data_IF_305987616586
#
_entry.id   IF_305987616586
#
_cell.length_a   1.000
_cell.length_b   1.000
_cell.length_c   1.000
_cell.angle_alpha   90.00
_cell.angle_beta   90.00
_cell.angle_gamma   90.00
#
_symmetry.space_group_name_H-M   'P 1'
#
loop_
_entity.id
_entity.type
_entity.pdbx_description
1 polymer ?
#
# COMPACT_ATOMS: atom_id res chain seq x y z
N UNK A 1 -6.65 4.76 3.42
CA UNK A 1 -6.05 4.47 4.35
C UNK A 1 -4.67 5.38 5.13
N UNK A 2 -5.00 5.23 6.75
CA UNK A 2 -3.63 5.99 7.19
C UNK A 2 -2.66 4.45 7.81
N UNK A 3 -1.81 4.59 7.44
CA UNK A 3 -0.49 3.90 8.29
C UNK A 3 -0.21 4.94 9.84
N UNK A 4 -0.23 3.97 10.16
CA UNK A 4 0.37 4.97 11.71
C UNK A 4 0.82 3.86 12.22
N UNK A 5 2.55 4.41 13.13
CA UNK A 5 3.82 4.25 13.68
C UNK A 5 3.58 3.76 14.80
N UNK A 6 3.82 2.79 15.58
CA UNK A 6 3.49 2.78 17.03
C UNK A 6 4.08 1.91 17.81
N UNK A 7 4.39 1.98 19.11
CA UNK A 7 4.68 1.16 20.04
C UNK A 7 3.63 0.19 20.83
N UNK A 8 2.52 0.72 21.37
CA UNK A 8 1.58 0.12 21.49
C UNK A 8 0.66 -0.60 21.68
N UNK A 9 -0.31 -1.17 22.14
CA UNK A 9 -1.62 -2.13 22.20
C UNK A 9 -2.15 -1.36 21.85
N UNK A 10 -2.38 -0.62 20.29
CA UNK A 10 -4.10 -0.08 20.11
C UNK A 10 -4.64 -1.10 19.98
N UNK A 11 -6.21 -0.81 20.22
CA UNK A 11 -7.36 -1.52 19.77
C UNK A 11 -8.13 -1.03 18.43
N UNK A 12 -7.46 -2.08 18.15
CA UNK A 12 -7.39 -2.22 16.25
C UNK A 12 -8.85 -3.23 16.36
N UNK A 13 -9.69 -2.95 15.33
CA UNK A 13 -10.17 -4.05 15.01
C UNK A 13 -9.90 -5.43 14.83
N UNK A 14 -9.21 -5.54 14.33
CA UNK A 14 -8.73 -6.93 13.79
C UNK A 14 -7.01 -6.84 13.53
N UNK A 15 -6.42 -8.03 14.18
CA UNK A 15 -4.71 -8.01 13.82
C UNK A 15 -4.22 -8.69 12.67
N UNK A 16 -3.42 -8.51 12.07
CA UNK A 16 -2.94 -9.39 10.29
C UNK A 16 -1.84 -10.42 10.92
N UNK A 17 -1.53 -11.32 10.74
CA UNK A 17 -0.75 -12.43 11.04
C UNK A 17 0.04 -12.59 9.94
N UNK A 18 1.08 -12.54 9.92
CA UNK A 18 2.27 -12.94 8.65
C UNK A 18 2.35 -14.72 9.19
N UNK A 19 2.49 -15.36 7.99
CA UNK A 19 2.68 -17.01 8.36
C UNK A 19 4.10 -17.45 7.99
N UNK A 20 5.24 -16.86 7.84
CA UNK A 20 6.50 -17.02 7.33
C UNK A 20 6.86 -18.54 7.22
N UNK A 21 7.23 -19.08 6.54
CA UNK A 21 8.13 -20.31 6.35
C UNK A 21 6.96 -21.31 6.40
N UNK A 22 5.25 -21.18 6.39
CA UNK A 22 4.44 -22.26 7.10
C UNK A 22 4.33 -22.39 8.51
N UNK A 23 4.96 -21.35 9.09
CA UNK A 23 5.21 -21.43 10.64
C UNK A 23 4.11 -21.07 11.57
N UNK A 24 3.04 -21.70 11.17
CA UNK A 24 1.36 -21.55 12.57
C UNK A 24 1.67 -21.42 14.24
N UNK A 25 1.85 -20.28 14.61
CA UNK A 25 1.75 -19.90 15.72
C UNK A 25 0.61 -20.59 16.77
N UNK A 26 -0.73 -19.71 16.75
CA UNK A 26 -1.69 -19.95 16.95
C UNK A 26 -2.76 -20.39 15.74
N UNK A 27 -4.00 -20.75 16.49
CA UNK A 27 -5.21 -20.98 16.30
C UNK A 27 -5.19 -22.32 15.10
N UNK A 28 -4.30 -23.08 14.94
CA UNK A 28 -3.24 -24.35 14.23
C UNK A 28 -5.11 -25.26 13.93
N UNK A 29 -5.73 -25.54 14.69
CA UNK A 29 -7.04 -26.34 14.53
C UNK A 29 -7.37 -25.83 13.57
N UNK A 30 -8.05 -24.66 13.68
CA UNK A 30 -9.41 -24.43 13.33
C UNK A 30 -8.64 -23.79 11.64
N UNK A 31 -7.01 -23.39 11.84
CA UNK A 31 -6.12 -23.13 10.21
C UNK A 31 -6.51 -24.22 9.62
N UNK A 32 -6.36 -25.75 10.18
CA UNK A 32 -5.88 -26.55 9.45
C UNK A 32 -7.63 -26.96 8.58
N UNK A 33 -8.62 -26.95 9.41
CA UNK A 33 -9.85 -27.71 8.68
C UNK A 33 -10.13 -26.47 8.08
N UNK A 34 -9.62 -25.30 7.80
CA UNK A 34 -10.05 -24.29 6.66
C UNK A 34 -8.99 -25.13 5.49
N UNK A 35 -8.51 -25.96 5.77
CA UNK A 35 -7.12 -26.04 4.23
C UNK A 35 -6.21 -24.89 4.53
N UNK A 36 -5.98 -24.02 5.21
CA UNK A 36 -4.79 -23.06 5.21
C UNK A 36 -3.74 -23.66 5.72
N UNK A 37 -2.57 -24.23 4.57
CA UNK A 37 -1.16 -24.62 4.68
C UNK A 37 0.12 -23.34 5.01
N UNK A 38 -0.30 -21.93 4.54
CA UNK A 38 0.53 -20.84 4.95
C UNK A 38 1.32 -20.85 3.48
N UNK A 39 0.98 -21.88 2.37
CA UNK A 39 1.83 -21.15 1.23
C UNK A 39 1.48 -19.42 0.86
N UNK A 40 2.57 -19.14 -0.31
CA UNK A 40 2.45 -18.18 -0.88
C UNK A 40 0.63 -17.15 -0.88
N UNK A 41 0.72 -16.15 -1.21
CA UNK A 41 -0.54 -15.57 -1.53
C UNK A 41 -2.02 -15.98 -0.63
N UNK A 42 -1.56 -17.18 0.41
CA UNK A 42 -2.58 -17.59 1.08
C UNK A 42 -3.26 -17.47 1.97
N UNK A 43 -4.92 -16.63 2.08
CA UNK A 43 -5.29 -15.83 3.11
C UNK A 43 -6.42 -15.93 3.42
N UNK A 44 -6.81 -15.76 5.13
CA UNK A 44 -8.10 -16.67 5.54
C UNK A 44 -7.93 -15.63 6.20
N UNK A 45 -9.39 -15.48 6.60
CA UNK A 45 -9.95 -14.83 7.47
C UNK A 45 -11.18 -15.49 8.92
N UNK A 46 -10.30 -15.18 10.03
CA UNK A 46 -11.16 -15.79 10.98
C UNK A 46 -11.94 -14.73 11.86
N UNK A 47 -13.07 -14.57 11.68
CA UNK A 47 -14.03 -13.37 12.17
C UNK A 47 -14.42 -13.51 13.81
N UNK A 48 -14.12 -14.99 14.37
CA UNK A 48 -14.46 -14.65 15.85
C UNK A 48 -13.44 -14.52 16.39
N UNK A 49 -12.22 -14.56 16.20
CA UNK A 49 -10.49 -14.20 16.85
C UNK A 49 -10.17 -12.94 16.33
N UNK A 50 -10.91 -12.51 15.22
CA UNK A 50 -11.02 -11.10 14.83
C UNK A 50 -9.20 -11.07 14.17
N UNK A 51 -8.85 -11.88 13.26
CA UNK A 51 -7.18 -12.06 12.70
C UNK A 51 -7.91 -12.62 11.46
N UNK A 52 -6.64 -11.69 10.56
CA UNK A 52 -6.48 -12.28 8.90
C UNK A 52 -4.96 -12.88 9.17
N UNK A 53 -5.01 -14.45 8.90
CA UNK A 53 -3.72 -14.74 8.52
C UNK A 53 -3.45 -15.13 6.96
N UNK A 54 -2.27 -14.21 6.64
CA UNK A 54 -1.41 -14.65 5.50
C UNK A 54 -0.58 -15.73 5.25
N UNK A 55 -0.15 -15.89 4.26
CA UNK A 55 1.08 -16.93 4.14
C UNK A 55 2.22 -16.44 3.17
N UNK A 56 3.31 -16.34 3.76
CA UNK A 56 4.67 -15.60 3.55
C UNK A 56 5.47 -16.85 3.06
N UNK A 57 6.21 -16.75 2.11
CA UNK A 57 6.97 -18.15 2.11
C UNK A 57 8.52 -18.12 2.59
N UNK A 58 8.85 -16.71 2.72
CA UNK A 58 10.42 -16.11 3.33
C UNK A 58 10.15 -14.82 4.18
N UNK A 59 11.32 -14.47 4.51
CA UNK A 59 11.44 -12.93 5.03
C UNK A 59 12.11 -11.88 4.33
N UNK A 60 12.15 -12.40 2.92
CA UNK A 60 12.54 -11.43 2.12
C UNK A 60 11.60 -10.46 1.70
N UNK A 61 12.04 -8.90 0.97
CA UNK A 61 11.20 -7.57 0.72
C UNK A 61 10.07 -8.41 -0.34
N UNK A 62 9.92 -9.15 -0.88
CA UNK A 62 9.04 -9.00 -1.91
C UNK A 62 8.27 -9.94 -1.34
N UNK A 63 8.58 -11.04 -0.76
CA UNK A 63 7.32 -12.29 -0.39
C UNK A 63 6.60 -11.55 0.82
N UNK A 64 7.31 -10.41 1.64
CA UNK A 64 6.19 -9.75 2.97
C UNK A 64 5.25 -8.67 1.77
N UNK A 65 6.03 -7.90 1.05
CA UNK A 65 4.99 -7.53 -0.11
C UNK A 65 3.74 -8.16 -0.47
N UNK A 66 3.92 -9.26 -1.38
CA UNK A 66 2.49 -9.67 -1.79
C UNK A 66 1.93 -10.27 -0.68
N UNK A 67 2.42 -11.09 0.66
CA UNK A 67 1.42 -11.17 1.39
C UNK A 67 0.19 -10.25 1.99
N UNK A 68 1.27 -9.12 2.51
CA UNK A 68 0.44 -8.09 2.82
C UNK A 68 -0.76 -7.66 1.68
N UNK A 69 -0.01 -7.19 0.63
CA UNK A 69 -0.79 -6.71 -0.32
C UNK A 69 -2.04 -7.68 -0.57
N UNK A 70 -2.17 -8.84 -0.25
CA UNK A 70 -3.17 -9.79 0.19
C UNK A 70 -3.93 -10.04 1.06
N UNK A 71 -3.31 -9.64 2.43
CA UNK A 71 -3.86 -9.68 3.92
C UNK A 71 -4.63 -8.21 3.33
N UNK A 72 -4.69 -6.50 2.90
CA UNK A 72 -5.13 -5.55 3.11
C UNK A 72 -6.30 -5.93 1.83
N UNK A 73 -6.15 -6.63 0.74
CA UNK A 73 -6.81 -6.69 -0.18
C UNK A 73 -7.97 -7.36 0.51
N UNK A 74 -8.28 -8.60 1.44
CA UNK A 74 -8.95 -8.96 2.25
C UNK A 74 -9.83 -8.43 3.54
N UNK A 75 -8.87 -7.38 3.93
CA UNK A 75 -9.67 -6.39 4.99
C UNK A 75 -10.35 -5.72 4.42
N UNK A 76 -10.37 -5.35 3.04
CA UNK A 76 -10.88 -4.44 2.46
C UNK A 76 -12.54 -4.93 2.34
N UNK A 77 -12.64 -6.18 2.12
CA UNK A 77 -13.70 -7.10 2.04
C UNK A 77 -14.97 -6.75 3.00
N UNK A 78 -14.42 -6.27 3.87
CA UNK A 78 -14.84 -6.61 5.39
C UNK A 78 -15.16 -4.77 6.23
N UNK A 79 -16.18 -4.73 6.93
CA UNK A 79 -16.09 -2.95 7.43
C UNK A 79 -15.66 -2.67 8.68
N UNK A 80 -14.26 -3.84 9.12
CA UNK A 80 -13.48 -3.17 9.66
C UNK A 80 -13.02 -1.85 9.50
N UNK A 81 -12.37 -1.02 10.10
CA UNK A 81 -12.03 0.51 10.17
C UNK A 81 -10.32 0.70 10.71
N UNK A 82 -10.14 -0.90 11.67
CA UNK A 82 -8.87 -0.35 11.46
C UNK A 82 -7.82 -2.24 12.14
N UNK A 83 -6.62 -1.71 11.53
CA UNK A 83 -6.25 -3.27 11.61
C UNK A 83 -4.89 -2.92 12.64
N UNK A 84 -4.26 -4.08 12.80
CA UNK A 84 -2.63 -3.98 13.62
C UNK A 84 -2.00 -4.97 13.01
N UNK A 85 -0.53 -4.48 12.25
CA UNK A 85 0.28 -5.84 12.17
C UNK A 85 1.54 -5.55 13.24
N UNK A 86 1.91 -6.77 13.81
CA UNK A 86 3.19 -6.63 14.41
C UNK A 86 4.63 -6.92 13.54
N UNK A 87 5.59 -5.49 13.32
CA UNK A 87 6.84 -5.27 12.47
C UNK A 87 7.96 -5.61 13.34
N UNK A 88 8.32 -6.91 12.84
CA UNK A 88 9.52 -7.28 13.56
C UNK A 88 10.91 -6.35 12.92
N UNK A 89 10.94 -6.64 11.40
CA UNK A 89 11.94 -6.30 10.73
C UNK A 89 11.17 -5.73 9.69
N UNK A 90 11.81 -5.46 8.03
CA UNK A 90 11.39 -5.31 6.82
C UNK A 90 10.44 -4.29 7.13
N UNK A 91 10.17 -2.87 7.62
CA UNK A 91 9.53 -2.09 8.02
C UNK A 91 9.09 -1.94 6.54
N UNK A 92 9.51 -1.26 5.79
CA UNK A 92 9.78 -0.93 4.35
C UNK A 92 9.01 -2.13 3.49
N UNK A 93 8.74 -3.11 3.22
CA UNK A 93 8.15 -3.97 2.95
C UNK A 93 6.83 -4.36 3.12
N UNK A 94 6.55 -3.98 4.58
CA UNK A 94 5.20 -3.80 5.42
C UNK A 94 4.47 -2.34 4.58
N UNK A 95 5.14 -1.89 4.73
CA UNK A 95 4.87 -0.35 4.50
C UNK A 95 4.24 -0.45 2.64
N UNK A 96 5.20 -0.75 1.77
CA UNK A 96 4.88 -1.01 0.38
C UNK A 96 3.65 -2.14 0.00
N UNK A 97 3.64 -3.37 0.66
CA UNK A 97 2.71 -4.23 0.80
C UNK A 97 1.27 -3.66 1.29
N UNK A 98 1.31 -2.85 1.85
CA UNK A 98 0.06 -2.74 2.87
C UNK A 98 -0.48 -1.37 1.53
N UNK A 99 0.28 -0.23 1.29
CA UNK A 99 0.07 0.59 0.32
C UNK A 99 -0.23 0.64 -1.01
N UNK A 100 0.84 -0.29 -1.88
CA UNK A 100 0.61 -0.34 -3.14
C UNK A 100 -0.49 -1.85 -3.10
N UNK A 101 -0.17 -2.60 -2.21
CA UNK A 101 -1.48 -3.15 -2.50
C UNK A 101 -3.38 -3.16 -2.64
N UNK A 102 -2.94 -1.56 -1.52
CA UNK A 102 -4.40 -0.95 -1.23
C UNK A 102 -4.82 -0.29 -2.65
N UNK A 103 -3.67 0.30 -3.11
CA UNK A 103 -4.22 0.54 -4.57
C UNK A 103 -5.52 0.54 -5.80
N UNK A 104 -5.82 1.14 -5.79
CA UNK A 104 -6.93 0.98 -6.49
C UNK A 104 -7.78 2.34 -7.61
N UNK A 105 -7.52 2.03 -9.29
CA UNK A 105 -8.08 2.83 -10.03
C UNK A 105 -9.52 2.36 -10.62
N UNK A 106 -10.46 2.84 -9.89
CA UNK A 106 -11.54 3.23 -9.68
C UNK A 106 -12.15 4.41 -10.57
N UNK A 107 -11.58 5.09 -11.08
CA UNK A 107 -12.36 6.96 -11.42
C UNK A 107 -13.05 6.26 -12.95
N UNK A 108 -13.06 5.69 -13.70
CA UNK A 108 -14.14 4.63 -14.75
C UNK A 108 -15.25 4.21 -14.28
N UNK A 109 -14.76 3.39 -13.35
CA UNK A 109 -15.94 2.58 -12.54
C UNK A 109 -17.27 3.13 -12.13
N UNK A 110 -18.54 2.49 -12.88
CA UNK A 110 -19.51 3.20 -11.89
C UNK A 110 -19.90 2.62 -10.62
N UNK A 111 -19.50 2.23 -10.02
CA UNK A 111 -19.44 1.95 -8.53
C UNK A 111 -18.05 1.57 -8.20
N UNK A 112 -17.79 2.76 -6.88
CA UNK A 112 -16.09 3.55 -6.57
C UNK A 112 -16.19 2.10 -5.43
N UNK A 113 -14.76 1.25 -5.32
CA UNK A 113 -14.53 1.01 -4.68
C UNK A 113 -13.79 1.60 -3.49
N UNK A 114 -13.88 2.24 -3.65
CA UNK A 114 -12.82 3.45 -3.01
C UNK A 114 -13.49 3.77 -1.71
N UNK A 115 -14.67 3.48 -1.49
CA UNK A 115 -15.60 3.99 -0.30
C UNK A 115 -15.09 3.75 0.97
N UNK A 116 -15.39 2.17 0.67
CA UNK A 116 -14.63 1.19 1.78
C UNK A 116 -13.13 1.15 2.10
N UNK A 117 -12.61 1.61 1.32
CA UNK A 117 -11.01 1.40 1.52
C UNK A 117 -10.20 2.64 2.07
N UNK A 118 -11.00 3.67 1.84
CA UNK A 118 -9.95 5.38 2.15
C UNK A 118 -10.25 5.37 4.05
N UNK A 119 -11.28 4.91 4.46
CA UNK A 119 -11.48 4.90 6.56
C UNK A 119 -10.89 3.76 7.15
N UNK A 120 -9.43 3.56 6.76
CA UNK A 120 -8.74 2.49 7.48
C UNK A 120 -7.36 2.70 7.95
N UNK A 121 -7.69 2.49 9.02
CA UNK A 121 -5.92 3.53 9.75
C UNK A 121 -5.51 2.13 10.31
N UNK A 122 -4.45 1.76 9.76
CA UNK A 122 -3.62 0.39 10.05
C UNK A 122 -2.06 1.09 11.02
N UNK A 123 -2.08 0.31 12.18
CA UNK A 123 -1.19 0.28 12.83
C UNK A 123 -0.24 -0.84 12.88
N UNK A 124 1.36 0.15 12.63
CA UNK A 124 2.27 -0.83 12.42
C UNK A 124 3.46 -1.12 13.58
N UNK A 125 2.79 -1.63 14.84
CA UNK A 125 3.23 -1.80 16.13
C UNK A 125 4.62 -2.67 15.93
N UNK A 126 5.94 -1.53 16.49
CA UNK A 126 7.26 -1.90 16.25
C UNK A 126 7.69 -1.94 17.72
N UNK A 127 9.02 -2.57 18.14
CA UNK A 127 9.36 -2.27 19.60
C UNK A 127 9.86 -1.11 20.33
N UNK A 128 10.21 -0.39 18.86
CA UNK A 128 10.51 1.40 19.98
C UNK A 128 10.50 1.77 19.17
N UNK A 129 10.27 3.40 18.47
CA UNK A 129 10.21 4.49 17.56
C UNK A 129 11.78 5.47 17.71
N UNK A 130 12.43 4.89 16.65
CA UNK A 130 13.87 6.14 16.92
C UNK A 130 13.68 7.12 15.68
N UNK A 131 14.32 8.19 15.66
CA UNK A 131 14.18 8.79 14.29
C UNK A 131 14.48 8.40 13.38
N UNK A 132 15.63 7.00 13.34
CA UNK A 132 16.24 6.49 12.03
C UNK A 132 14.56 5.83 11.24
N UNK A 133 14.08 4.92 12.70
CA UNK A 133 12.69 4.22 11.76
C UNK A 133 11.67 4.89 11.49
N UNK A 134 11.62 6.47 11.85
CA UNK A 134 10.38 7.42 11.62
C UNK A 134 10.94 7.35 10.47
N UNK A 135 12.11 8.44 10.18
CA UNK A 135 12.11 8.49 8.65
C UNK A 135 11.91 7.56 7.61
N UNK A 136 12.41 6.03 7.99
CA UNK A 136 12.44 4.99 7.40
C UNK A 136 11.14 5.01 6.59
N UNK A 137 10.16 5.12 7.48
CA UNK A 137 8.41 4.98 7.42
C UNK A 137 8.08 5.84 6.72
N UNK A 138 8.40 7.10 6.90
CA UNK A 138 7.36 8.27 5.93
C UNK A 138 8.17 8.21 4.88
N UNK A 139 9.83 7.79 4.10
CA UNK A 139 10.29 7.50 3.48
C UNK A 139 10.07 6.17 2.24
N UNK A 140 9.12 5.30 3.33
CA UNK A 140 8.75 4.18 2.51
C UNK A 140 6.80 4.60 2.11
N UNK A 141 6.51 5.50 2.91
CA UNK A 141 5.30 6.16 2.71
C UNK A 141 5.11 6.99 1.32
N UNK A 142 6.21 7.97 1.46
CA UNK A 142 6.82 9.15 0.20
C UNK A 142 6.44 8.37 -1.16
N UNK A 143 7.69 7.09 -0.98
CA UNK A 143 7.80 6.61 -2.48
C UNK A 143 6.34 5.86 -2.85
N UNK A 144 5.39 5.48 -1.72
CA UNK A 144 4.44 4.66 -1.99
C UNK A 144 3.53 5.14 -2.67
N UNK A 145 3.05 6.98 -2.17
CA UNK A 145 2.33 7.94 -2.78
C UNK A 145 3.10 8.10 -4.33
N UNK A 146 4.26 8.70 -4.09
CA UNK A 146 4.25 8.92 -5.48
C UNK A 146 4.09 7.46 -7.07
N UNK A 147 4.64 6.01 -6.30
CA UNK A 147 4.12 5.23 -7.37
C UNK A 147 2.63 5.38 -7.80
N UNK A 148 2.12 5.64 -6.98
CA UNK A 148 0.35 5.73 -6.77
C UNK A 148 0.04 6.66 -7.66
N UNK A 149 0.62 7.80 -7.61
CA UNK A 149 0.19 8.88 -8.09
C UNK A 149 0.74 9.01 -9.88
N UNK A 150 1.57 8.00 -9.97
CA UNK A 150 2.15 7.49 -11.47
C UNK A 150 1.12 6.67 -11.79
N UNK A 151 0.97 6.04 -11.44
CA UNK A 151 -0.41 4.93 -11.78
C UNK A 151 -1.72 5.49 -11.99
N UNK A 152 -1.93 6.54 -11.21
CA UNK A 152 -3.09 7.51 -11.73
C UNK A 152 -2.77 8.40 -13.18
N UNK A 153 -1.99 8.47 -13.38
CA UNK A 153 -1.61 9.15 -14.53
C UNK A 153 -1.27 8.35 -16.06
N UNK A 154 -0.77 7.34 -15.67
CA UNK A 154 -0.51 6.60 -16.58
C UNK A 154 -2.26 5.38 -17.08
N UNK A 155 -2.44 5.25 -15.88
CA UNK A 155 -3.71 4.32 -15.80
C UNK A 155 -5.59 5.55 -16.25
N UNK A 156 -5.02 7.07 -16.67
CA UNK A 156 -6.29 7.80 -16.82
C UNK A 156 -6.44 8.00 -18.28
N UNK A 157 -7.13 7.92 -19.56
CA UNK A 157 -7.12 7.57 -20.56
C UNK A 157 -6.93 8.98 -21.28
N UNK A 158 -6.31 8.61 -22.82
CA UNK A 158 -5.63 9.80 -23.09
C UNK A 158 -6.15 10.67 -23.69
N UNK A 159 -7.73 10.61 -24.16
CA UNK A 159 -8.50 11.66 -23.90
C UNK A 159 -8.47 12.33 -22.94
N UNK A 160 -8.55 12.01 -20.98
CA UNK A 160 -8.44 12.60 -20.32
C UNK A 160 -7.10 13.32 -19.57
N UNK A 161 -5.75 12.84 -20.56
CA UNK A 161 -4.72 12.76 -20.18
C UNK A 161 -3.69 13.03 -20.90
N UNK A 162 -3.94 13.88 -21.50
CA UNK A 162 -3.17 14.20 -22.92
C UNK A 162 -2.04 15.02 -22.91
N UNK A 163 -0.96 15.66 -23.59
CA UNK A 163 0.30 16.98 -23.05
C UNK A 163 -0.27 18.17 -22.27
N UNK A 164 -0.88 18.56 -22.48
CA UNK A 164 -1.39 19.95 -21.68
C UNK A 164 -1.81 19.40 -20.20
N UNK A 165 -2.28 18.09 -19.77
CA UNK A 165 -2.91 18.25 -18.79
C UNK A 165 -1.45 17.40 -18.04
N UNK A 166 -1.00 17.04 -18.79
CA UNK A 166 0.40 16.01 -18.15
C UNK A 166 1.57 17.41 -17.80
N UNK A 167 1.73 18.14 -18.38
CA UNK A 167 2.34 19.56 -18.00
C UNK A 167 1.99 20.53 -17.02
N UNK A 168 0.41 20.49 -16.46
CA UNK A 168 -0.21 20.82 -15.57
C UNK A 168 -0.09 20.22 -14.40
N UNK A 169 0.11 18.90 -14.03
CA UNK A 169 -0.32 18.31 -13.46
C UNK A 169 1.64 17.78 -12.90
N UNK A 170 2.61 17.95 -13.78
CA UNK A 170 4.00 17.96 -13.70
C UNK A 170 3.88 19.72 -13.09
N UNK A 171 3.66 20.98 -13.53
CA UNK A 171 3.36 22.35 -12.35
C UNK A 171 3.03 21.73 -10.92
N UNK A 172 2.12 21.35 -10.88
CA UNK A 172 1.59 21.38 -9.40
C UNK A 172 2.59 20.39 -8.43
N UNK A 173 2.82 18.94 -9.28
CA UNK A 173 3.93 18.40 -8.37
C UNK A 173 4.92 19.52 -7.67
N UNK A 174 5.44 20.00 -9.16
CA UNK A 174 6.29 21.09 -8.59
C UNK A 174 6.25 21.83 -7.68
N UNK A 175 4.81 22.48 -7.65
CA UNK A 175 4.91 23.92 -6.68
C UNK A 175 4.84 23.25 -5.72
N UNK A 176 3.69 22.59 -5.16
CA UNK A 176 3.87 21.54 -3.97
C UNK A 176 4.92 20.93 -3.15
N UNK A 177 6.15 21.15 -3.99
CA UNK A 177 7.48 20.30 -3.85
C UNK A 177 8.55 21.17 -4.07
N UNK A 178 8.58 22.47 -4.02
CA UNK A 178 8.97 23.34 -4.36
C UNK A 178 10.60 23.40 -5.22
N UNK A 179 9.93 23.04 -6.27
CA UNK A 179 10.59 22.53 -7.55
C UNK A 179 10.63 23.45 -8.43
N UNK A 180 11.71 24.02 -9.46
CA UNK A 180 11.55 24.49 -10.61
C UNK A 180 10.88 23.83 -12.03
N UNK A 181 10.06 24.04 -12.50
CA UNK A 181 8.72 23.47 -13.73
C UNK A 181 9.30 24.59 -14.96
N UNK A 182 9.80 23.76 -16.37
CA UNK A 182 9.50 24.39 -16.94
C UNK A 182 8.82 23.67 -18.00
N UNK A 183 7.91 24.54 -18.60
CA UNK A 183 6.64 23.54 -19.41
C UNK A 183 7.39 24.16 -21.20
N UNK A 184 7.54 23.74 -21.96
CA UNK A 184 8.27 24.17 -23.01
C UNK A 184 6.64 23.70 -24.22
N UNK A 185 6.45 24.62 -25.31
CA UNK A 185 5.30 24.22 -26.08
C UNK A 185 6.37 24.19 -28.06
N UNK A 186 5.75 24.01 -28.92
CA UNK A 186 6.34 23.96 -30.05
C UNK A 186 6.65 24.94 -30.80
N UNK A 187 6.56 26.25 -30.12
CA UNK A 187 7.90 27.18 -30.67
C UNK A 187 8.95 26.88 -30.45
N UNK A 188 9.17 26.68 -28.59
CA UNK A 188 10.19 26.16 -28.59
C UNK A 188 11.39 25.09 -29.17
N UNK A 189 10.19 24.17 -29.67
CA UNK A 189 10.74 22.69 -29.89
C UNK A 189 11.24 23.21 -31.52
N UNK A 190 10.61 23.93 -32.02
CA UNK A 190 11.28 24.24 -33.15
C UNK A 190 12.31 24.71 -33.18
N UNK A 191 12.61 26.04 -32.75
CA UNK A 191 13.93 27.07 -32.47
C UNK A 191 14.82 26.00 -31.70
N UNK A 192 14.66 25.10 -31.48
CA UNK A 192 15.99 24.22 -30.59
C UNK A 192 16.03 22.61 -31.89
N UNK A 193 15.23 22.70 -33.17
CA UNK A 193 15.38 21.80 -33.62
C UNK A 193 14.80 20.18 -33.13
N UNK A 194 14.07 20.26 -32.08
CA UNK A 194 13.62 18.71 -32.04
C UNK A 194 12.21 18.28 -32.76
N UNK A 195 12.37 18.16 -33.77
CA UNK A 195 11.46 17.75 -34.77
C UNK A 195 11.92 16.19 -35.39
N UNK A 196 11.77 15.28 -34.69
CA UNK A 196 12.34 13.65 -34.97
C UNK A 196 11.07 13.06 -35.82
#
# INVERSE_FOLDING_TARGET
MKLNLTTKYNRADIEIILVINKKIKSDKKILKELNFKGNDEECVLLTETKKIYVGCEDNHHDSIRIALACAIRKLNTTTYKSAKIICKDNLKAIVDGLELGNYTFDKYKSKKDSENKKEKDIYIEVSEITSKLQNEFEEAVNICEAVNSVRNMVNTTPDDFYPEIMALEASIIAKENSLECKIFDDEYLEEQGMGS
#
